data_IF_785647632167
#
_entry.id   IF_785647632167
#
_cell.length_a   1.000
_cell.length_b   1.000
_cell.length_c   1.000
_cell.angle_alpha   90.00
_cell.angle_beta   90.00
_cell.angle_gamma   90.00
#
_symmetry.space_group_name_H-M   'P 1'
#
loop_
_entity.id
_entity.type
_entity.pdbx_description
1 polymer ?
#
# COMPACT_ATOMS: atom_id res chain seq x y z
N UNK A 1 -28.10 -15.01 9.61
CA UNK A 1 -26.75 -14.87 9.65
C UNK A 1 -26.27 -13.82 9.83
N UNK A 2 -26.19 -12.62 8.71
CA UNK A 2 -26.37 -11.11 9.37
C UNK A 2 -26.43 -10.96 10.83
N UNK A 3 -27.01 -11.63 11.55
CA UNK A 3 -27.70 -11.20 12.90
C UNK A 3 -26.21 -12.33 13.84
N UNK A 4 -25.12 -13.05 13.48
CA UNK A 4 -24.11 -13.67 13.94
C UNK A 4 -22.29 -12.99 13.46
N UNK A 5 -22.89 -12.37 12.17
CA UNK A 5 -21.83 -11.53 12.20
C UNK A 5 -21.69 -10.18 12.71
N UNK A 6 -23.13 -9.26 12.84
CA UNK A 6 -23.36 -8.12 13.86
C UNK A 6 -23.29 -7.87 15.27
N UNK A 7 -23.44 -9.53 16.09
CA UNK A 7 -23.10 -9.78 16.93
C UNK A 7 -21.43 -9.92 16.86
N UNK A 8 -21.07 -10.55 16.06
CA UNK A 8 -19.33 -10.48 16.30
C UNK A 8 -18.70 -8.89 16.34
N UNK A 9 -19.07 -7.86 15.01
CA UNK A 9 -18.78 -7.07 15.16
C UNK A 9 -18.83 -5.89 16.28
N UNK A 10 -19.90 -6.31 17.03
CA UNK A 10 -20.37 -5.79 18.60
C UNK A 10 -19.60 -6.42 19.55
N UNK A 11 -19.02 -7.63 19.55
CA UNK A 11 -18.24 -8.13 19.97
C UNK A 11 -16.65 -7.48 20.24
N UNK A 12 -16.23 -7.44 19.22
CA UNK A 12 -15.18 -6.58 18.59
C UNK A 12 -14.80 -5.10 19.45
N UNK A 13 -16.28 -4.62 19.39
CA UNK A 13 -16.30 -3.17 19.49
C UNK A 13 -16.20 -2.83 21.27
N UNK A 14 -16.28 -4.08 22.57
CA UNK A 14 -16.09 -4.01 23.94
C UNK A 14 -14.80 -4.50 23.75
N UNK A 15 -13.84 -3.40 24.89
CA UNK A 15 -12.34 -3.26 24.47
C UNK A 15 -12.02 -4.19 25.69
N UNK A 16 -12.65 -4.32 26.40
CA UNK A 16 -11.72 -5.54 27.64
C UNK A 16 -11.73 -6.66 27.08
N UNK A 17 -12.97 -7.30 26.41
CA UNK A 17 -13.11 -8.60 25.79
C UNK A 17 -11.92 -8.49 24.51
N UNK A 18 -11.86 -7.65 23.51
CA UNK A 18 -11.19 -7.37 22.29
C UNK A 18 -9.84 -7.47 23.02
N UNK A 19 -9.42 -7.01 24.19
CA UNK A 19 -7.79 -7.23 24.82
C UNK A 19 -7.31 -8.42 25.07
N UNK A 20 -8.60 -9.16 25.68
CA UNK A 20 -8.19 -10.80 25.52
C UNK A 20 -8.03 -11.31 24.40
N UNK A 21 -8.80 -11.00 23.30
CA UNK A 21 -8.58 -12.00 22.19
C UNK A 21 -7.56 -11.47 21.54
N UNK A 22 -6.94 -10.27 21.56
CA UNK A 22 -5.67 -10.10 21.11
C UNK A 22 -4.43 -10.63 22.09
N UNK A 23 -4.60 -10.70 23.04
CA UNK A 23 -3.70 -11.82 24.10
C UNK A 23 -3.92 -13.45 23.44
N UNK A 24 -5.26 -14.06 23.29
CA UNK A 24 -5.57 -15.12 22.88
C UNK A 24 -4.62 -15.29 21.59
N UNK A 25 -5.02 -14.54 20.64
CA UNK A 25 -4.16 -14.38 19.10
C UNK A 25 -2.46 -14.33 18.94
N UNK A 26 -1.78 -13.91 19.94
CA UNK A 26 -0.78 -13.70 20.28
C UNK A 26 -0.07 -14.59 20.78
N UNK A 27 -0.86 -15.65 21.55
CA UNK A 27 -0.65 -16.89 22.56
C UNK A 27 -0.30 -17.88 20.82
N UNK A 28 -1.17 -17.87 20.39
CA UNK A 28 -1.72 -19.02 19.14
C UNK A 28 -0.63 -18.61 18.17
N UNK A 29 -0.32 -17.04 17.41
CA UNK A 29 0.91 -17.05 17.17
C UNK A 29 2.00 -17.60 17.31
N UNK A 30 2.36 -17.40 18.20
CA UNK A 30 3.42 -17.94 19.54
C UNK A 30 3.32 -19.27 18.92
N UNK A 31 2.68 -20.40 19.51
CA UNK A 31 2.59 -21.49 19.19
C UNK A 31 2.32 -22.22 17.95
N UNK A 32 1.72 -21.66 17.14
CA UNK A 32 2.03 -21.93 15.92
C UNK A 32 3.27 -22.30 14.74
N UNK A 33 4.13 -20.78 15.43
CA UNK A 33 5.21 -20.74 15.10
C UNK A 33 6.23 -21.86 15.54
N UNK A 34 6.06 -22.24 16.90
CA UNK A 34 7.00 -23.62 17.67
C UNK A 34 6.27 -24.34 17.07
N UNK A 35 5.09 -24.91 16.86
CA UNK A 35 4.91 -26.19 16.36
C UNK A 35 5.23 -26.30 14.77
N UNK A 36 5.56 -25.32 13.90
CA UNK A 36 5.96 -25.34 12.57
C UNK A 36 7.51 -25.41 12.88
N UNK A 37 8.47 -24.89 13.73
CA UNK A 37 9.73 -25.39 14.13
C UNK A 37 9.74 -26.65 14.44
N UNK A 38 9.28 -27.41 15.25
CA UNK A 38 9.27 -28.39 15.95
C UNK A 38 8.96 -29.51 14.92
N UNK A 39 7.91 -29.38 13.65
CA UNK A 39 7.52 -30.04 12.27
C UNK A 39 9.00 -30.24 11.57
N UNK A 40 9.55 -29.02 11.37
CA UNK A 40 10.17 -28.69 10.86
C UNK A 40 12.20 -29.73 11.16
N UNK A 41 12.40 -29.59 12.68
CA UNK A 41 13.30 -30.54 13.19
C UNK A 41 12.91 -31.94 12.99
N UNK A 42 11.61 -32.49 12.82
CA UNK A 42 10.93 -33.89 13.82
C UNK A 42 11.33 -34.15 12.43
N UNK A 43 10.83 -33.49 11.39
CA UNK A 43 10.87 -33.95 9.51
C UNK A 43 12.76 -34.02 9.23
N UNK A 44 13.11 -33.46 9.78
CA UNK A 44 14.78 -32.98 9.11
C UNK A 44 15.37 -34.64 10.01
N UNK A 45 14.99 -35.00 10.95
CA UNK A 45 15.77 -35.90 12.15
C UNK A 45 15.28 -37.39 12.26
N UNK A 46 13.86 -37.62 11.17
CA UNK A 46 13.35 -38.78 10.91
C UNK A 46 13.33 -38.94 9.19
N UNK A 47 13.20 -38.09 8.45
CA UNK A 47 13.88 -37.91 6.98
C UNK A 47 15.17 -38.61 6.77
N UNK A 48 15.87 -39.15 7.86
CA UNK A 48 17.56 -39.73 7.46
C UNK A 48 17.50 -40.67 7.56
N UNK A 49 16.08 -41.49 7.94
CA UNK A 49 15.56 -42.79 8.84
C UNK A 49 15.39 -44.01 7.41
N UNK A 50 14.83 -43.35 6.42
CA UNK A 50 14.19 -44.16 5.12
C UNK A 50 15.17 -44.40 4.59
N UNK A 51 16.09 -45.30 4.54
CA UNK A 51 17.09 -45.56 3.14
C UNK A 51 16.81 -47.53 2.69
N UNK A 52 15.75 -47.04 1.84
CA UNK A 52 15.69 -48.26 1.05
C UNK A 52 16.85 -49.10 0.77
N UNK A 53 17.80 -50.22 0.60
CA UNK A 53 18.41 -50.77 0.67
C UNK A 53 18.84 -51.19 -0.60
N UNK A 54 19.35 -49.66 -2.03
CA UNK A 54 19.83 -50.41 -3.14
C UNK A 54 19.60 -49.33 -4.14
N UNK A 55 19.96 -48.51 -3.98
CA UNK A 55 20.77 -47.95 -4.80
C UNK A 55 21.88 -46.57 -4.43
N UNK A 56 23.05 -46.72 -5.51
CA UNK A 56 24.20 -45.56 -5.19
C UNK A 56 24.10 -44.28 -5.79
N UNK A 57 24.72 -43.25 -5.29
CA UNK A 57 25.07 -41.82 -5.95
C UNK A 57 23.77 -41.10 -6.05
N UNK A 58 23.59 -40.61 -5.32
CA UNK A 58 22.70 -38.74 -5.28
C UNK A 58 23.80 -38.24 -4.18
N UNK A 59 23.72 -36.82 -4.07
CA UNK A 59 24.83 -36.39 -2.96
C UNK A 59 24.17 -35.61 -2.19
N UNK A 60 25.04 -35.69 -0.93
CA UNK A 60 24.25 -34.79 0.40
C UNK A 60 23.56 -33.62 -0.10
N UNK A 61 23.85 -32.58 -0.82
CA UNK A 61 23.45 -31.06 -0.99
C UNK A 61 22.16 -31.55 -1.64
N UNK A 62 21.61 -32.02 -2.36
CA UNK A 62 20.28 -31.99 -3.22
C UNK A 62 19.29 -32.59 -2.06
N UNK A 63 19.63 -33.24 -1.35
CA UNK A 63 18.53 -33.86 0.15
C UNK A 63 18.26 -32.40 1.15
N UNK A 64 19.47 -31.61 1.61
CA UNK A 64 19.43 -30.68 2.31
C UNK A 64 18.78 -29.58 1.79
N UNK A 65 19.10 -29.45 0.29
CA UNK A 65 18.50 -28.13 -0.20
C UNK A 65 16.83 -28.22 -0.50
N UNK A 66 16.25 -29.94 -0.38
CA UNK A 66 14.99 -29.94 -0.40
C UNK A 66 14.06 -29.92 0.63
N UNK A 67 14.96 -30.50 2.12
CA UNK A 67 14.17 -29.96 3.01
C UNK A 67 14.34 -28.66 3.97
N UNK A 68 15.15 -27.81 3.22
CA UNK A 68 15.30 -26.60 3.19
C UNK A 68 14.29 -25.69 2.85
N UNK A 69 14.23 -26.02 1.71
CA UNK A 69 13.06 -25.30 0.78
C UNK A 69 11.87 -25.62 1.18
N UNK A 70 11.36 -26.77 2.01
CA UNK A 70 10.33 -27.30 2.02
C UNK A 70 9.92 -26.67 3.84
N UNK A 71 11.35 -26.42 4.71
CA UNK A 71 11.32 -25.48 5.75
C UNK A 71 10.54 -24.21 5.34
N UNK A 72 11.48 -23.44 4.68
CA UNK A 72 10.86 -22.44 3.97
C UNK A 72 9.73 -22.08 4.02
N UNK A 73 8.95 -22.90 2.95
CA UNK A 73 7.74 -22.97 2.30
C UNK A 73 6.78 -23.25 3.66
N UNK A 74 7.01 -23.82 5.05
CA UNK A 74 6.24 -24.00 5.75
C UNK A 74 6.33 -22.81 6.42
N UNK A 75 7.16 -22.25 7.17
CA UNK A 75 7.66 -21.01 7.82
C UNK A 75 6.90 -19.76 6.90
N UNK A 76 6.97 -19.82 5.35
CA UNK A 76 6.46 -18.46 4.92
C UNK A 76 4.64 -18.61 5.11
N UNK A 77 4.27 -19.82 5.14
CA UNK A 77 2.36 -20.55 5.38
C UNK A 77 2.32 -19.84 6.62
N UNK A 78 3.18 -19.87 7.65
CA UNK A 78 3.00 -19.74 9.35
C UNK A 78 2.39 -18.20 9.32
N UNK A 79 3.51 -17.46 8.43
CA UNK A 79 3.44 -15.76 8.27
C UNK A 79 2.13 -15.30 7.90
N UNK A 80 1.85 -16.18 6.57
CA UNK A 80 0.95 -15.71 5.94
C UNK A 80 -0.70 -15.99 6.46
N UNK A 81 -0.84 -17.09 7.34
CA UNK A 81 -2.13 -17.21 8.50
C UNK A 81 -2.01 -16.26 9.56
N UNK A 82 -0.66 -15.13 9.78
CA UNK A 82 -0.51 -14.66 10.90
C UNK A 82 -0.95 -12.96 9.90
N UNK A 83 -0.50 -12.75 8.74
CA UNK A 83 -0.97 -11.40 7.42
C UNK A 83 -2.47 -11.56 8.08
N UNK A 84 -3.41 -12.70 7.30
CA UNK A 84 -4.54 -13.25 7.52
C UNK A 84 -5.48 -12.83 8.89
N UNK A 85 -4.93 -13.03 9.98
CA UNK A 85 -5.64 -12.95 10.77
C UNK A 85 -5.56 -11.71 11.90
N UNK A 86 -4.47 -11.00 11.21
CA UNK A 86 -3.92 -9.38 11.37
C UNK A 86 -5.13 -8.40 10.33
N UNK A 87 -5.59 -8.74 9.12
CA UNK A 87 -6.19 -7.89 7.82
C UNK A 87 -7.71 -8.57 8.63
N UNK A 88 -8.25 -9.55 8.94
CA UNK A 88 -9.44 -9.58 9.88
C UNK A 88 -9.87 -8.65 10.83
N UNK A 89 -8.40 -8.47 11.68
CA UNK A 89 -8.41 -7.77 12.71
C UNK A 89 -8.62 -6.34 12.56
N UNK A 90 -7.86 -6.15 11.44
CA UNK A 90 -7.63 -4.58 10.73
C UNK A 90 -9.62 -3.92 10.22
N UNK A 91 -10.00 -4.59 9.28
CA UNK A 91 -11.40 -4.55 8.87
C UNK A 91 -12.13 -4.29 9.86
N UNK A 92 -12.45 -5.27 10.79
CA UNK A 92 -13.03 -5.74 11.68
C UNK A 92 -13.00 -4.40 12.93
N UNK A 93 -12.05 -3.69 12.53
CA UNK A 93 -11.56 -2.37 13.79
C UNK A 93 -11.75 -1.23 13.01
N UNK A 94 -12.28 -0.73 11.44
CA UNK A 94 -12.58 0.02 10.75
C UNK A 94 -13.80 0.99 11.23
N UNK A 95 -13.38 2.61 11.69
CA UNK A 95 -14.95 3.53 12.20
C UNK A 95 -15.60 3.36 11.29
N UNK A 96 -16.91 3.10 11.42
CA UNK A 96 -17.96 3.16 10.06
C UNK A 96 -18.46 5.00 9.75
N UNK A 97 -18.27 5.66 11.10
CA UNK A 97 -18.23 6.95 11.57
C UNK A 97 -17.08 7.76 10.97
N UNK A 98 -17.19 9.46 10.60
CA UNK A 98 -15.66 9.87 10.71
C UNK A 98 -15.67 10.49 12.10
N UNK A 99 -16.29 10.33 12.95
CA UNK A 99 -16.11 10.60 14.58
C UNK A 99 -16.21 9.26 15.07
N UNK A 100 -14.65 8.91 15.59
CA UNK A 100 -14.32 7.97 16.31
C UNK A 100 -15.15 8.14 17.75
N UNK A 101 -15.92 6.85 18.47
CA UNK A 101 -16.55 6.79 19.56
C UNK A 101 -15.21 6.74 20.60
N UNK A 102 -15.55 6.95 22.21
CA UNK A 102 -14.76 6.34 23.37
C UNK A 102 -14.70 5.01 23.08
N UNK A 103 -15.21 4.05 22.95
CA UNK A 103 -15.18 2.57 23.10
C UNK A 103 -14.31 2.04 21.47
N UNK A 104 -14.62 2.57 20.64
CA UNK A 104 -13.87 2.45 19.39
C UNK A 104 -12.57 3.21 19.69
N UNK A 105 -12.39 4.04 20.23
CA UNK A 105 -10.79 4.61 20.53
C UNK A 105 -10.33 3.47 21.70
N UNK A 106 -10.40 3.10 22.23
CA UNK A 106 -9.76 1.88 23.48
C UNK A 106 -9.80 0.89 22.50
N UNK A 107 -10.59 0.20 21.93
CA UNK A 107 -10.25 -0.72 20.86
C UNK A 107 -9.14 -0.58 19.79
N UNK A 108 -9.13 0.53 19.11
CA UNK A 108 -7.90 1.17 18.12
C UNK A 108 -6.73 0.98 19.03
N UNK A 109 -6.66 1.86 20.54
CA UNK A 109 -5.02 1.93 20.89
C UNK A 109 -4.86 0.63 21.71
N UNK A 110 -5.90 -0.26 21.84
CA UNK A 110 -5.48 -1.69 22.24
C UNK A 110 -4.75 -2.75 20.91
N UNK A 111 -5.81 -2.45 19.31
CA UNK A 111 -5.29 -2.77 18.20
C UNK A 111 -3.60 -1.99 17.99
N UNK A 112 -3.27 -0.90 18.08
CA UNK A 112 -2.12 0.37 17.78
C UNK A 112 -0.92 -0.86 18.88
N UNK A 113 -1.47 -1.16 20.34
CA UNK A 113 -0.41 -1.44 20.85
C UNK A 113 0.16 -3.03 20.21
N UNK A 114 -0.91 -4.10 20.01
CA UNK A 114 -0.72 -5.54 19.35
C UNK A 114 0.49 -5.22 18.14
N UNK A 115 -0.19 -4.59 17.51
CA UNK A 115 0.19 -4.33 16.28
C UNK A 115 1.89 -3.87 16.52
N UNK A 116 1.98 -3.06 17.66
CA UNK A 116 3.54 -2.52 17.68
C UNK A 116 4.29 -4.00 18.21
N UNK A 117 3.94 -4.59 18.70
CA UNK A 117 4.45 -5.46 19.88
C UNK A 117 5.18 -6.78 18.72
N UNK A 118 3.70 -7.34 17.20
CA UNK A 118 4.08 -7.87 16.18
C UNK A 118 5.02 -7.37 15.50
N UNK A 119 4.84 -6.16 15.15
CA UNK A 119 6.01 -5.58 14.45
C UNK A 119 7.49 -5.36 14.82
N UNK A 120 7.63 -5.35 15.88
CA UNK A 120 9.31 -5.85 16.64
C UNK A 120 9.51 -7.24 16.75
N UNK A 121 8.53 -8.22 17.37
CA UNK A 121 8.48 -9.68 17.34
C UNK A 121 8.96 -10.19 15.89
N UNK A 122 8.24 -9.56 14.73
CA UNK A 122 8.15 -9.96 13.57
C UNK A 122 8.48 -9.08 12.25
N UNK A 123 9.61 -8.29 12.41
CA UNK A 123 9.48 -7.37 10.82
C UNK A 123 9.07 -7.74 9.66
N UNK A 124 9.28 -9.06 9.18
CA UNK A 124 8.54 -9.07 8.10
C UNK A 124 7.12 -9.43 7.78
N UNK A 125 6.16 -9.18 9.00
CA UNK A 125 5.09 -9.16 9.06
C UNK A 125 4.32 -7.38 8.69
N UNK A 126 5.33 -6.44 9.47
CA UNK A 126 4.95 -5.03 8.68
C UNK A 126 5.10 -4.77 7.27
N UNK A 127 6.00 -5.58 6.61
CA UNK A 127 5.76 -5.52 5.75
C UNK A 127 4.47 -6.31 4.68
N UNK A 128 4.76 -7.86 4.90
CA UNK A 128 3.47 -8.09 4.58
C UNK A 128 1.51 -7.39 4.56
N UNK A 129 2.19 -7.20 5.73
CA UNK A 129 0.37 -6.66 5.97
C UNK A 129 0.31 -5.54 5.29
N UNK A 130 1.66 -4.80 4.85
CA UNK A 130 1.30 -3.49 4.04
C UNK A 130 1.60 -4.00 1.97
N UNK A 131 2.00 -4.75 2.13
CA UNK A 131 1.71 -5.57 0.55
C UNK A 131 0.58 -5.58 0.14
N UNK A 132 -0.51 -6.38 1.40
CA UNK A 132 -1.73 -6.52 1.47
C UNK A 132 -2.59 -5.44 0.69
N UNK A 133 -2.39 -4.02 1.48
CA UNK A 133 -2.64 -3.40 1.78
C UNK A 133 -3.55 -3.26 3.18
N UNK A 134 -4.61 -2.06 2.57
CA UNK A 134 -5.64 -2.48 3.93
C UNK A 134 -6.51 -1.09 3.98
N UNK A 135 -7.80 -0.87 4.63
CA UNK A 135 -8.83 0.93 4.56
C UNK A 135 -7.50 1.73 4.87
N UNK A 136 -7.54 3.05 3.83
CA UNK A 136 -6.73 4.36 4.31
C UNK A 136 -7.19 5.24 5.34
N UNK A 137 -8.74 4.43 5.88
CA UNK A 137 -8.63 5.33 7.24
C UNK A 137 -7.82 5.39 8.29
N UNK A 138 -7.21 3.74 8.09
CA UNK A 138 -6.32 3.12 9.65
C UNK A 138 -5.16 3.51 9.03
N UNK A 139 -4.27 4.11 8.08
CA UNK A 139 -3.75 4.42 8.26
C UNK A 139 -3.12 5.12 8.94
N UNK A 140 -3.87 6.84 8.95
CA UNK A 140 -3.80 7.61 9.73
C UNK A 140 -3.43 7.85 11.09
N UNK A 141 -4.18 6.53 11.76
CA UNK A 141 -4.36 5.91 13.19
C UNK A 141 -3.22 4.87 13.47
N UNK A 142 -2.93 4.20 12.59
CA UNK A 142 -1.72 3.17 12.67
C UNK A 142 -0.19 3.78 12.56
N UNK A 143 -0.40 4.70 11.20
CA UNK A 143 1.29 5.70 12.06
C UNK A 143 1.69 6.23 12.63
N UNK A 144 0.81 7.33 13.21
CA UNK A 144 0.36 7.97 14.53
C UNK A 144 0.72 7.18 15.95
N UNK A 145 -0.49 5.91 16.25
CA UNK A 145 -0.01 4.88 17.31
C UNK A 145 0.86 4.31 17.40
N UNK A 146 1.72 3.55 16.27
CA UNK A 146 2.29 2.72 16.20
C UNK A 146 3.95 2.99 16.01
N UNK A 147 4.63 3.36 17.21
CA UNK A 147 5.98 3.69 16.96
C UNK A 147 7.20 3.24 15.79
N UNK A 148 6.63 1.45 15.97
CA UNK A 148 7.58 0.76 14.81
C UNK A 148 7.22 1.11 13.39
N UNK A 149 6.19 1.61 12.96
CA UNK A 149 5.98 2.60 11.44
C UNK A 149 7.66 2.82 10.98
N UNK A 150 8.20 3.64 11.50
CA UNK A 150 9.04 4.29 10.70
C UNK A 150 10.07 3.12 9.89
N UNK A 151 9.92 1.90 10.05
CA UNK A 151 10.62 0.65 9.52
C UNK A 151 10.24 1.01 8.14
N UNK A 152 9.17 1.34 7.92
CA UNK A 152 8.16 1.23 6.58
C UNK A 152 9.28 1.79 5.63
N UNK A 153 9.87 2.95 5.65
CA UNK A 153 10.79 3.40 4.66
C UNK A 153 12.12 2.66 4.06
N UNK A 154 12.08 1.39 4.70
CA UNK A 154 13.25 0.15 4.24
C UNK A 154 12.47 -0.53 2.59
N UNK A 155 11.40 -0.75 2.97
CA UNK A 155 10.76 -1.36 1.70
C UNK A 155 9.73 -0.66 1.18
N UNK A 156 9.11 0.79 1.34
CA UNK A 156 8.14 1.28 0.82
C UNK A 156 7.96 1.52 -0.84
N UNK A 157 9.50 1.82 -0.94
CA UNK A 157 9.99 1.80 -2.49
C UNK A 157 9.55 0.84 -3.43
N UNK A 158 9.46 -0.22 -2.74
CA UNK A 158 8.69 -1.54 -3.53
C UNK A 158 7.68 -1.33 -3.86
N UNK A 159 6.72 -1.04 -2.67
CA UNK A 159 5.34 -1.36 -2.90
C UNK A 159 4.70 0.17 -4.06
N UNK A 160 5.77 1.27 -3.94
CA UNK A 160 5.36 2.16 -5.02
C UNK A 160 5.93 1.83 -6.56
N UNK A 161 6.73 1.06 -6.51
CA UNK A 161 7.08 -0.06 -7.59
C UNK A 161 5.95 -0.68 -8.21
N UNK A 162 5.28 -1.46 -7.34
CA UNK A 162 4.37 -2.62 -7.99
C UNK A 162 3.05 -1.90 -8.82
N UNK A 163 2.80 -2.27 -9.62
CA UNK A 163 1.95 -2.12 -11.01
C UNK A 163 0.98 -1.75 -10.52
N UNK A 164 -0.52 -2.31 -9.99
CA UNK A 164 -1.59 -2.22 -9.55
C UNK A 164 -1.70 -0.47 -8.96
N UNK A 165 -2.98 0.30 -9.42
CA UNK A 165 -2.93 1.44 -8.87
C UNK A 165 -3.76 1.36 -7.68
N UNK A 166 -4.74 0.76 -7.28
CA UNK A 166 -4.50 0.47 -5.34
C UNK A 166 -3.89 0.19 -4.54
N UNK A 167 -2.86 -0.52 -4.73
CA UNK A 167 -1.27 -0.92 -3.98
C UNK A 167 -0.78 0.07 -4.12
N UNK A 168 -0.86 1.29 -5.35
CA UNK A 168 0.26 2.49 -5.60
C UNK A 168 -0.53 3.39 -4.63
N UNK A 169 -2.06 3.91 -5.16
CA UNK A 169 -2.72 4.48 -4.03
C UNK A 169 -2.64 4.58 -2.37
N UNK A 170 -2.18 3.27 -2.02
CA UNK A 170 -2.50 2.67 -0.19
C UNK A 170 -0.70 3.30 -0.31
N UNK A 171 0.38 3.25 -1.19
CA UNK A 171 1.73 3.98 -1.17
C UNK A 171 1.92 5.11 -1.03
N UNK A 172 1.10 5.82 -1.62
CA UNK A 172 1.13 7.36 -1.32
C UNK A 172 0.72 8.20 -0.09
N UNK A 173 -0.63 6.98 0.45
CA UNK A 173 -1.38 7.78 1.55
C UNK A 173 -0.47 7.44 2.57
N UNK A 174 0.32 5.91 2.57
CA UNK A 174 0.92 5.72 3.61
C UNK A 174 2.11 6.30 3.74
N UNK A 175 2.92 6.75 2.73
CA UNK A 175 4.04 7.14 2.72
C UNK A 175 3.98 8.58 3.12
N UNK A 176 2.62 9.47 2.64
CA UNK A 176 1.98 10.66 3.09
C UNK A 176 2.33 10.86 4.58
N UNK A 177 1.40 9.71 5.28
CA UNK A 177 1.54 10.19 6.64
C UNK A 177 2.58 9.58 7.78
N UNK A 178 3.39 9.00 6.74
CA UNK A 178 4.94 8.27 7.49
C UNK A 178 5.74 9.92 7.21
N UNK A 179 5.45 10.33 6.16
CA UNK A 179 5.90 12.03 6.18
C UNK A 179 6.13 13.20 7.16
N UNK A 180 4.60 12.91 7.64
CA UNK A 180 4.00 14.09 8.71
C UNK A 180 4.76 13.46 10.24
N UNK A 181 4.67 12.20 10.49
CA UNK A 181 5.00 11.41 12.09
C UNK A 181 6.38 11.50 12.18
N UNK A 182 7.38 11.38 10.82
CA UNK A 182 8.60 11.19 10.65
C UNK A 182 9.50 11.66 9.43
N UNK A 183 9.26 13.30 9.82
CA UNK A 183 10.00 14.04 8.91
C UNK A 183 11.46 14.13 8.83
N UNK A 184 11.87 12.78 8.35
CA UNK A 184 13.54 13.22 8.06
C UNK A 184 13.97 12.75 6.77
N UNK A 185 15.45 12.45 6.34
CA UNK A 185 15.77 12.79 5.22
C UNK A 185 16.02 11.51 4.40
N UNK A 186 15.52 9.75 5.14
CA UNK A 186 15.05 9.31 4.60
C UNK A 186 13.59 9.26 4.09
N UNK A 187 13.11 9.78 4.64
CA UNK A 187 11.56 10.06 4.22
C UNK A 187 11.08 10.78 2.99
N UNK A 188 12.39 12.16 2.87
CA UNK A 188 12.38 12.94 1.96
C UNK A 188 12.67 12.41 0.66
N UNK A 189 13.48 11.36 0.19
CA UNK A 189 14.38 10.36 -0.18
C UNK A 189 13.35 9.70 -0.79
N UNK A 190 12.01 9.20 0.15
CA UNK A 190 11.22 8.46 -0.86
C UNK A 190 10.09 9.09 -1.37
N UNK A 191 9.76 10.16 -0.26
CA UNK A 191 8.59 11.00 -1.36
C UNK A 191 9.18 11.86 -2.96
N UNK A 192 10.36 12.27 -2.57
CA UNK A 192 11.37 12.55 -4.02
C UNK A 192 10.78 11.53 -5.23
N UNK A 193 11.48 9.84 -4.60
CA UNK A 193 11.17 8.54 -5.63
C UNK A 193 10.37 8.65 -5.72
N UNK A 194 8.75 8.83 -4.66
CA UNK A 194 7.27 8.60 -5.60
C UNK A 194 7.32 9.35 -6.66
N UNK A 195 7.25 10.67 -6.02
CA UNK A 195 6.39 11.79 -7.33
C UNK A 195 7.32 11.34 -8.81
N UNK A 196 8.75 11.06 -8.91
CA UNK A 196 9.34 10.78 -10.11
C UNK A 196 8.81 9.21 -10.67
N UNK A 197 8.14 8.19 -9.98
CA UNK A 197 7.72 7.44 -10.38
C UNK A 197 6.24 8.11 -10.68
N UNK A 198 5.81 8.74 -10.48
CA UNK A 198 4.01 8.79 -10.39
C UNK A 198 4.45 10.16 -12.11
N UNK A 199 5.10 10.56 -12.09
CA UNK A 199 5.55 11.41 -13.28
C UNK A 199 5.68 10.57 -14.15
N UNK A 200 6.74 9.33 -14.36
CA UNK A 200 7.14 8.67 -15.50
C UNK A 200 5.44 7.71 -15.61
N UNK A 201 5.01 7.86 -14.91
CA UNK A 201 3.53 6.42 -15.15
C UNK A 201 2.68 7.54 -16.17
N UNK A 202 2.56 9.04 -15.66
CA UNK A 202 1.51 9.59 -16.23
C UNK A 202 1.29 9.37 -17.78
N UNK A 203 2.66 8.55 -18.34
CA UNK A 203 2.55 8.41 -20.10
C UNK A 203 2.02 7.43 -20.19
N UNK A 204 2.08 6.54 -19.00
CA UNK A 204 1.72 4.84 -19.44
C UNK A 204 0.10 4.64 -19.26
N UNK A 205 -0.86 5.51 -18.85
CA UNK A 205 -2.40 5.31 -18.38
C UNK A 205 -3.60 6.55 -19.38
N UNK A 206 -4.09 5.67 -19.43
CA UNK A 206 -5.57 6.19 -20.39
C UNK A 206 -6.13 7.30 -19.48
N UNK A 207 -6.05 8.35 -20.17
CA UNK A 207 -6.98 9.70 -19.28
C UNK A 207 -7.78 9.56 -18.48
N UNK A 208 -8.92 8.56 -18.36
CA UNK A 208 -9.89 7.94 -17.30
C UNK A 208 -9.37 7.55 -16.39
N UNK A 209 -8.36 6.82 -16.21
CA UNK A 209 -7.09 6.00 -15.52
C UNK A 209 -6.34 7.33 -14.72
N UNK A 210 -5.90 8.07 -15.52
CA UNK A 210 -5.21 9.40 -14.92
C UNK A 210 -6.19 10.59 -13.89
N UNK A 211 -7.71 10.55 -14.58
CA UNK A 211 -8.35 11.43 -13.50
C UNK A 211 -8.38 10.23 -12.62
N UNK A 212 -9.13 9.55 -12.51
CA UNK A 212 -9.66 8.64 -11.36
C UNK A 212 -8.48 8.35 -10.39
N UNK A 213 -7.21 7.85 -10.80
CA UNK A 213 -6.05 7.97 -10.05
C UNK A 213 -5.46 9.32 -9.13
N UNK A 214 -5.30 9.99 -10.02
CA UNK A 214 -4.74 11.82 -9.48
C UNK A 214 -5.60 12.13 -8.71
N UNK A 215 -7.06 12.17 -9.31
CA UNK A 215 -8.32 12.57 -7.93
C UNK A 215 -7.87 11.83 -6.13
N UNK A 216 -7.23 10.95 -6.17
CA UNK A 216 -7.77 10.03 -4.94
C UNK A 216 -6.01 10.34 -4.42
N UNK A 217 -5.17 10.41 -5.30
CA UNK A 217 -3.97 10.86 -4.72
C UNK A 217 -3.30 11.87 -4.17
N UNK A 218 -4.00 12.82 -4.73
CA UNK A 218 -4.08 14.79 -4.61
C UNK A 218 -3.65 15.29 -3.26
N UNK A 219 -4.27 14.46 -2.29
CA UNK A 219 -4.44 14.86 -0.65
C UNK A 219 -3.32 14.60 -0.02
N UNK A 220 -2.96 13.20 -0.77
CA UNK A 220 -1.86 13.23 -0.01
C UNK A 220 -0.49 13.41 -0.69
N UNK A 221 -0.39 13.75 -2.18
CA UNK A 221 0.94 14.71 -2.41
C UNK A 221 0.58 16.13 -1.99
N UNK A 222 -0.10 16.73 -1.39
CA UNK A 222 -0.51 18.15 -1.21
C UNK A 222 0.13 17.95 0.82
N UNK A 223 -0.25 16.98 1.55
CA UNK A 223 0.33 16.20 2.75
C UNK A 223 1.74 16.34 2.61
N UNK A 224 2.52 15.90 1.85
CA UNK A 224 3.86 15.43 1.36
C UNK A 224 4.93 16.98 1.33
N UNK A 225 3.96 18.04 0.34
CA UNK A 225 4.38 18.84 0.11
C UNK A 225 4.18 20.01 0.82
N UNK A 226 3.63 19.80 2.08
CA UNK A 226 3.05 20.91 3.22
C UNK A 226 4.76 20.31 3.81
N UNK A 227 5.24 19.14 4.04
CA UNK A 227 6.19 18.82 5.20
C UNK A 227 7.39 19.51 4.10
N UNK A 228 7.68 18.94 3.10
CA UNK A 228 8.98 18.95 2.11
C UNK A 228 8.55 19.99 1.10
N UNK A 229 8.91 21.18 1.29
CA UNK A 229 8.33 22.55 0.69
C UNK A 229 9.52 22.36 -0.54
N UNK A 230 10.57 22.08 -0.62
CA UNK A 230 11.17 21.36 -1.99
C UNK A 230 10.34 20.54 -2.89
N UNK A 231 9.79 19.78 -2.74
CA UNK A 231 8.73 18.97 -3.49
C UNK A 231 8.12 19.45 -4.23
N UNK A 232 7.21 20.55 -3.88
CA UNK A 232 6.35 21.67 -4.32
C UNK A 232 6.05 21.60 -6.20
N UNK A 233 7.39 22.03 -6.84
CA UNK A 233 7.62 22.65 -7.76
C UNK A 233 7.35 20.76 -8.87
N UNK A 234 7.93 20.04 -7.82
CA UNK A 234 7.98 18.47 -8.91
C UNK A 234 6.54 18.11 -9.04
N UNK A 235 6.03 18.47 -7.77
CA UNK A 235 4.37 17.73 -7.76
C UNK A 235 3.61 18.78 -8.68
N UNK A 236 3.94 20.26 -9.05
CA UNK A 236 3.16 20.79 -9.65
C UNK A 236 3.40 20.44 -10.87
N UNK A 237 4.29 20.33 -11.79
CA UNK A 237 4.55 19.81 -12.88
C UNK A 237 4.11 18.19 -13.18
N UNK A 238 4.05 17.98 -11.78
CA UNK A 238 3.07 16.21 -11.82
C UNK A 238 1.55 16.41 -12.56
N UNK A 239 0.81 17.59 -11.87
CA UNK A 239 -0.20 17.56 -11.52
C UNK A 239 -0.99 18.25 -12.62
N UNK A 240 -0.20 19.14 -13.11
CA UNK A 240 -0.22 20.37 -14.52
C UNK A 240 -0.47 19.11 -15.30
N UNK A 241 0.78 18.65 -15.81
CA UNK A 241 0.96 17.36 -16.60
C UNK A 241 -0.31 16.57 -16.62
N UNK A 242 -0.93 16.16 -15.86
CA UNK A 242 -1.83 15.26 -15.51
C UNK A 242 -3.08 15.70 -15.86
N UNK A 243 -3.67 17.39 -15.21
CA UNK A 243 -4.74 18.14 -16.13
C UNK A 243 -4.56 18.38 -17.56
N UNK A 244 -3.31 18.43 -17.87
CA UNK A 244 -3.34 18.68 -19.41
C UNK A 244 -3.62 17.11 -20.54
N UNK A 245 -3.01 16.17 -19.43
CA UNK A 245 -3.88 14.80 -19.88
C UNK A 245 -5.73 14.28 -20.15
N UNK A 246 -5.78 15.07 -19.03
CA UNK A 246 -7.30 15.00 -18.42
C UNK A 246 -8.32 15.81 -19.59
N UNK A 247 -7.61 16.99 -20.18
CA UNK A 247 -8.11 18.08 -20.43
C UNK A 247 -8.54 17.79 -22.19
N UNK A 248 -7.41 17.08 -22.35
CA UNK A 248 -7.23 17.01 -23.91
C UNK A 248 -8.19 15.58 -24.27
N UNK A 249 -7.87 14.86 -23.22
CA UNK A 249 -8.53 13.73 -23.93
C UNK A 249 -10.01 13.09 -23.24
N UNK A 250 -10.20 13.88 -22.31
CA UNK A 250 -11.54 13.22 -21.60
C UNK A 250 -12.58 14.06 -22.24
N UNK A 251 -12.71 14.62 -23.30
CA UNK A 251 -13.91 14.72 -23.72
C UNK A 251 -15.07 15.98 -23.45
N UNK A 252 -14.62 17.00 -23.61
CA UNK A 252 -15.51 18.53 -22.97
C UNK A 252 -14.67 19.58 -22.93
N UNK A 253 -14.98 21.20 -23.54
CA UNK A 253 -14.02 21.96 -24.22
C UNK A 253 -13.19 22.55 -22.91
N UNK A 254 -12.25 23.07 -23.68
CA UNK A 254 -11.29 23.85 -23.07
C UNK A 254 -11.73 25.02 -21.88
N UNK A 255 -11.17 24.43 -20.54
CA UNK A 255 -10.76 26.59 -19.91
C UNK A 255 -9.05 25.66 -19.61
N UNK A 256 -8.32 26.26 -20.47
CA UNK A 256 -6.48 26.21 -20.23
C UNK A 256 -6.53 27.39 -19.20
N UNK A 257 -5.70 26.66 -18.24
CA UNK A 257 -4.98 27.97 -17.01
C UNK A 257 -4.26 28.37 -18.24
N UNK A 258 -4.26 29.70 -18.02
CA UNK A 258 -3.23 30.73 -19.41
C UNK A 258 -1.83 30.70 -19.26
N UNK A 259 -0.91 30.07 -20.38
CA UNK A 259 -0.19 29.78 -20.69
C UNK A 259 0.06 30.32 -22.64
N UNK A 260 1.20 31.12 -22.94
CA UNK A 260 0.73 31.90 -23.99
C UNK A 260 1.86 30.77 -25.12
N UNK A 261 1.06 30.78 -26.36
CA UNK A 261 1.60 30.23 -27.66
C UNK A 261 3.33 30.29 -28.08
N UNK A 262 3.50 29.31 -28.21
CA UNK A 262 3.80 28.67 -29.88
C UNK A 262 4.34 27.69 -29.98
N UNK A 263 4.82 27.11 -31.19
CA UNK A 263 6.12 26.40 -31.77
C UNK A 263 5.53 24.59 -31.69
N UNK A 264 4.52 24.20 -32.51
CA UNK A 264 4.15 23.08 -33.59
C UNK A 264 5.61 22.40 -33.54
N UNK A 265 4.92 21.03 -33.64
CA UNK A 265 5.09 19.42 -34.44
C UNK A 265 6.80 19.08 -34.76
N UNK A 266 7.11 17.85 -35.18
CA UNK A 266 6.94 17.06 -36.03
C UNK A 266 7.16 15.36 -34.89
N UNK A 267 6.04 14.66 -35.27
CA UNK A 267 6.82 13.11 -35.29
C UNK A 267 7.51 11.83 -34.53
N UNK A 268 6.92 11.01 -34.06
CA UNK A 268 6.73 9.49 -34.64
C UNK A 268 7.67 8.70 -34.84
N UNK A 269 7.91 7.71 -34.73
CA UNK A 269 7.89 6.47 -35.83
C UNK A 269 8.57 5.55 -34.46
N UNK A 270 8.33 3.81 -34.27
CA UNK A 270 8.34 2.77 -33.63
C UNK A 270 9.61 2.77 -32.66
N UNK A 271 8.78 1.91 -31.34
CA UNK A 271 9.15 -0.03 -31.68
C UNK A 271 10.83 -0.62 -31.76
N UNK A 272 11.02 -1.70 -30.97
CA UNK A 272 10.46 -2.59 -30.18
C UNK A 272 11.62 -3.33 -28.78
N UNK A 273 10.49 -4.52 -28.34
CA UNK A 273 11.07 -5.30 -27.30
C UNK A 273 12.27 -4.82 -26.36
N UNK A 274 13.09 -5.42 -25.18
CA UNK A 274 12.77 -7.07 -24.51
C UNK A 274 13.15 -6.90 -23.20
N UNK A 275 13.47 -7.59 -22.27
CA UNK A 275 12.49 -8.94 -22.18
C UNK A 275 12.54 -9.74 -20.59
N UNK A 276 11.78 -10.38 -20.25
CA UNK A 276 12.07 -11.71 -18.57
C UNK A 276 11.84 -11.46 -17.23
N UNK A 277 11.60 -11.73 -16.18
CA UNK A 277 11.71 -12.81 -15.16
C UNK A 277 12.34 -11.56 -14.14
N UNK A 278 11.22 -11.79 -13.12
CA UNK A 278 11.45 -12.00 -12.05
C UNK A 278 9.77 -12.15 -11.02
N UNK A 279 8.79 -12.45 -11.43
CA UNK A 279 7.40 -12.58 -10.57
C UNK A 279 6.75 -13.63 -10.62
N UNK A 280 7.17 -14.56 -9.59
CA UNK A 280 6.44 -16.21 -9.34
C UNK A 280 6.21 -16.89 -8.17
N UNK A 281 5.34 -15.93 -7.01
CA UNK A 281 5.59 -16.34 -5.79
C UNK A 281 3.97 -15.91 -4.84
N UNK A 282 3.48 -14.79 -5.46
CA UNK A 282 2.24 -14.30 -4.46
C UNK A 282 1.03 -14.19 -5.47
N UNK A 283 1.24 -14.36 -6.59
CA UNK A 283 -0.10 -14.43 -7.70
C UNK A 283 -1.19 -15.32 -7.21
N UNK A 284 -1.58 -15.70 -5.84
CA UNK A 284 -2.36 -16.82 -5.98
C UNK A 284 -4.05 -16.35 -4.59
N UNK A 285 -4.32 -14.93 -4.85
CA UNK A 285 -4.92 -14.16 -3.79
C UNK A 285 -5.62 -13.25 -4.31
N UNK A 286 -5.35 -12.52 -5.75
CA UNK A 286 -6.62 -11.45 -6.12
C UNK A 286 -7.19 -11.77 -7.60
N UNK A 287 -8.25 -12.70 -7.46
CA UNK A 287 -9.25 -11.94 -8.48
C UNK A 287 -9.83 -10.88 -8.31
N UNK A 288 -9.87 -10.01 -8.79
CA UNK A 288 -10.93 -9.34 -9.71
C UNK A 288 -10.89 -7.94 -10.21
N UNK A 289 -11.16 -7.66 -11.27
CA UNK A 289 -11.21 -6.59 -11.65
C UNK A 289 -11.96 -5.18 -11.36
N UNK A 290 -12.19 -4.89 -10.17
CA UNK A 290 -13.16 -4.31 -9.94
C UNK A 290 -13.25 -2.94 -9.67
N UNK A 291 -12.34 -2.31 -10.76
CA UNK A 291 -12.40 -0.58 -11.35
C UNK A 291 -13.37 -0.97 -12.16
N UNK A 292 -13.87 -1.95 -13.26
CA UNK A 292 -14.01 -1.62 -14.64
C UNK A 292 -15.96 -1.70 -14.46
N UNK A 293 -16.62 -2.44 -13.07
CA UNK A 293 -18.04 -2.73 -13.45
C UNK A 293 -18.51 -2.13 -12.03
N UNK A 294 -17.76 -0.79 -11.32
CA UNK A 294 -18.68 0.16 -11.03
C UNK A 294 -18.67 1.18 -11.55
N UNK A 295 -18.96 1.51 -12.73
CA UNK A 295 -19.17 2.42 -13.86
C UNK A 295 -20.00 2.91 -14.85
N UNK A 296 -21.38 2.46 -14.49
CA UNK A 296 -22.39 3.07 -15.19
C UNK A 296 -22.96 3.79 -14.02
N UNK A 297 -23.20 4.65 -14.83
CA UNK A 297 -23.88 6.10 -14.64
C UNK A 297 -23.23 7.33 -14.04
N UNK A 298 -21.75 7.43 -14.23
CA UNK A 298 -21.25 8.62 -12.97
C UNK A 298 -20.72 9.77 -14.40
N UNK A 299 -21.16 10.55 -14.48
CA UNK A 299 -20.59 11.84 -15.53
C UNK A 299 -19.35 12.37 -15.14
N UNK A 300 -18.89 11.49 -16.37
CA UNK A 300 -17.02 11.62 -16.44
C UNK A 300 -16.94 13.61 -16.45
N UNK A 301 -17.83 14.11 -16.86
CA UNK A 301 -17.19 15.48 -17.23
C UNK A 301 -17.10 16.43 -15.86
N UNK A 302 -18.27 15.91 -14.86
CA UNK A 302 -18.24 16.53 -13.54
C UNK A 302 -17.29 15.71 -12.79
N UNK A 303 -16.73 14.76 -12.83
CA UNK A 303 -15.30 14.25 -12.07
C UNK A 303 -13.84 15.15 -12.84
N UNK A 304 -14.06 15.34 -14.02
CA UNK A 304 -13.12 16.01 -14.55
C UNK A 304 -13.18 17.78 -14.07
N UNK A 305 -14.30 18.22 -13.81
CA UNK A 305 -14.38 19.93 -13.45
C UNK A 305 -13.39 19.76 -12.14
N UNK A 306 -14.60 18.61 -11.32
CA UNK A 306 -14.30 18.45 -9.61
C UNK A 306 -12.30 18.57 -9.88
N UNK A 307 -11.93 17.71 -10.72
CA UNK A 307 -10.23 17.76 -10.78
C UNK A 307 -9.56 18.63 -10.97
N UNK A 308 -9.75 19.55 -11.25
CA UNK A 308 -9.30 21.14 -12.17
C UNK A 308 -9.38 22.05 -11.51
N UNK A 309 -10.64 21.60 -10.63
CA UNK A 309 -10.72 22.99 -9.47
C UNK A 309 -10.19 22.15 -7.95
N UNK A 310 -9.98 21.54 -7.88
CA UNK A 310 -9.62 20.84 -6.73
C UNK A 310 -7.20 20.76 -7.08
N UNK A 311 -7.42 20.31 -8.01
CA UNK A 311 -5.56 20.68 -7.91
C UNK A 311 -5.30 22.50 -8.44
N UNK A 312 -6.70 22.83 -8.67
CA UNK A 312 -6.08 24.68 -8.64
C UNK A 312 -6.35 24.95 -7.23
N UNK A 313 -6.97 24.73 -6.49
CA UNK A 313 -7.56 25.36 -5.16
C UNK A 313 -6.22 25.01 -3.92
N UNK A 314 -5.85 23.84 -4.13
CA UNK A 314 -4.62 22.87 -3.83
C UNK A 314 -3.48 23.82 -4.00
N UNK A 315 -3.00 23.97 -4.90
CA UNK A 315 -1.88 24.85 -5.50
C UNK A 315 -2.00 25.98 -5.14
N UNK A 316 -3.13 26.52 -5.24
CA UNK A 316 -3.36 28.22 -4.60
C UNK A 316 -2.55 28.42 -3.40
N UNK A 317 -2.89 27.63 -2.68
CA UNK A 317 -2.06 27.70 -1.09
C UNK A 317 -0.44 28.02 -1.18
N UNK A 318 0.10 27.01 -1.71
CA UNK A 318 1.57 27.21 -2.10
C UNK A 318 2.01 28.27 -3.32
N UNK A 319 1.31 29.14 -3.71
CA UNK A 319 1.44 29.84 -4.77
C UNK A 319 1.64 31.32 -3.81
N UNK A 320 0.45 31.36 -3.07
CA UNK A 320 -0.01 32.73 -2.08
C UNK A 320 1.11 32.62 -1.28
N UNK A 321 2.19 31.80 -0.51
CA UNK A 321 3.43 31.33 -0.08
C UNK A 321 4.68 31.67 -0.42
N UNK A 322 4.53 32.26 -1.82
CA UNK A 322 5.72 32.32 -2.62
C UNK A 322 6.72 31.03 -2.97
N UNK A 323 6.04 29.94 -2.43
CA UNK A 323 6.55 28.81 -3.12
C UNK A 323 6.99 28.31 -4.19
N UNK A 324 6.31 28.78 -5.51
CA UNK A 324 5.98 28.21 -6.38
C UNK A 324 6.08 30.12 -7.42
N UNK A 325 7.12 30.65 -7.58
CA UNK A 325 7.40 31.65 -8.81
C UNK A 325 6.55 31.50 -9.53
N UNK A 326 5.46 32.24 -10.07
CA UNK A 326 5.23 32.44 -11.75
C UNK A 326 5.85 33.64 -12.01
N UNK A 327 6.85 33.32 -13.36
CA UNK A 327 7.30 34.38 -13.97
C UNK A 327 6.59 34.69 -15.13
N UNK A 328 5.78 35.65 -15.07
CA UNK A 328 5.31 36.08 -16.00
C UNK A 328 5.59 35.69 -17.73
#
# INVERSE_FOLDING_TARGET
MYDLLNNLHNFFRVAPIFKILLRVLHCYFSAARLAVEQKIVINALVGGGKRKPGRSSSSPAIFEENNTSVGESVRKYAILNEVLCIQALLDSCMPENEQISIEEREVLVHLCNFLHQVFIAEPMLIKAIHHQGYSTKLISIIVRNVPSMHVCFDWIKQLITMSDLQIKIFSVELLSHLCVEHPIEKAYRCAEFLLNVLYTMLDKLESKQVLLFYSKILQAVMRICRIFQSLVVLAYKLFDKACIIVNVNCGGTIPVLPMTNELKKRNQVEQEHFEAEEQSLFDAAVSDTTIVTAIEGRNLQTEKEQFLIQVRSAFQHFIGHGLIDIAD
#
